data_IF_208674159899
#
_entry.id   IF_208674159899
#
_cell.length_a   1.000
_cell.length_b   1.000
_cell.length_c   1.000
_cell.angle_alpha   90.00
_cell.angle_beta   90.00
_cell.angle_gamma   90.00
#
_symmetry.space_group_name_H-M   'P 1'
#
loop_
_entity.id
_entity.type
_entity.pdbx_description
1 polymer ?
#
# COMPACT_ATOMS: atom_id res chain seq x y z
N UNK A 1 -31.15 -16.66 -17.57
CA UNK A 1 -30.97 -16.26 -18.60
C UNK A 1 -31.62 -16.64 -19.82
N UNK A 2 -32.04 -17.82 -20.12
CA UNK A 2 -33.09 -18.66 -21.29
C UNK A 2 -33.78 -18.38 -21.22
N UNK A 3 -34.87 -18.26 -19.96
CA UNK A 3 -36.29 -18.02 -19.26
C UNK A 3 -36.41 -16.76 -19.63
N UNK A 4 -35.69 -15.64 -19.90
CA UNK A 4 -35.87 -14.27 -19.82
C UNK A 4 -36.12 -14.14 -21.48
N UNK A 5 -34.77 -14.98 -22.69
CA UNK A 5 -34.47 -14.81 -23.80
C UNK A 5 -35.65 -15.42 -24.59
N UNK A 6 -36.03 -16.64 -24.29
CA UNK A 6 -36.71 -17.81 -24.86
C UNK A 6 -38.58 -17.28 -24.27
N UNK A 7 -38.81 -16.74 -23.39
CA UNK A 7 -40.07 -16.51 -22.45
C UNK A 7 -40.61 -15.15 -22.51
N UNK A 8 -40.11 -14.25 -21.45
CA UNK A 8 -40.10 -13.18 -21.49
C UNK A 8 -39.71 -12.09 -22.43
N UNK A 9 -38.56 -11.84 -23.20
CA UNK A 9 -38.28 -11.33 -24.67
C UNK A 9 -39.31 -11.05 -25.10
N UNK A 10 -40.39 -12.26 -26.19
CA UNK A 10 -40.98 -12.02 -27.04
C UNK A 10 -42.32 -11.80 -26.52
N UNK A 11 -42.68 -11.64 -25.28
CA UNK A 11 -43.93 -11.46 -25.09
C UNK A 11 -43.45 -9.55 -25.15
N UNK A 12 -42.67 -9.37 -24.49
CA UNK A 12 -42.56 -7.57 -24.30
C UNK A 12 -42.37 -7.11 -25.65
N UNK A 13 -41.46 -7.72 -26.73
CA UNK A 13 -41.38 -7.68 -27.99
C UNK A 13 -42.59 -7.23 -29.10
N UNK A 14 -43.28 -8.27 -28.74
CA UNK A 14 -44.99 -7.99 -29.51
C UNK A 14 -45.64 -6.90 -28.73
N UNK A 15 -45.28 -6.74 -27.33
CA UNK A 15 -46.54 -5.65 -26.89
C UNK A 15 -45.82 -3.74 -27.51
N UNK A 16 -44.01 -4.04 -27.47
CA UNK A 16 -43.66 -3.08 -27.56
C UNK A 16 -41.84 -3.28 -28.46
N UNK A 17 -42.45 -3.43 -30.08
CA UNK A 17 -41.45 -4.14 -30.78
C UNK A 17 -40.30 -2.88 -31.19
N UNK A 18 -40.57 -1.67 -30.53
CA UNK A 18 -39.18 -0.91 -29.94
C UNK A 18 -38.21 -0.41 -29.35
N UNK A 19 -38.87 -2.31 -27.76
CA UNK A 19 -38.08 -2.01 -26.98
C UNK A 19 -36.47 -2.11 -26.74
N UNK A 20 -36.25 -3.12 -27.65
CA UNK A 20 -35.15 -3.41 -27.79
C UNK A 20 -33.99 -2.06 -28.08
N UNK A 21 -34.21 -1.35 -29.39
CA UNK A 21 -33.84 0.02 -29.46
C UNK A 21 -33.56 1.05 -28.45
N UNK A 22 -34.67 0.93 -27.96
CA UNK A 22 -35.13 2.14 -26.64
C UNK A 22 -34.39 1.75 -25.28
N UNK A 23 -33.85 0.15 -25.32
CA UNK A 23 -33.35 -0.10 -24.06
C UNK A 23 -31.78 0.32 -24.31
N UNK A 24 -31.18 -0.62 -25.92
CA UNK A 24 -29.91 -0.15 -26.23
C UNK A 24 -29.74 1.15 -26.06
N UNK A 25 -30.07 2.01 -26.80
CA UNK A 25 -30.06 3.43 -26.59
C UNK A 25 -29.81 3.65 -25.11
N UNK A 26 -30.69 3.44 -23.87
CA UNK A 26 -30.35 3.79 -22.55
C UNK A 26 -28.89 3.29 -21.86
N UNK A 27 -28.96 2.21 -22.68
CA UNK A 27 -27.53 1.51 -21.94
C UNK A 27 -26.19 2.23 -22.46
N UNK A 28 -26.29 2.28 -23.41
CA UNK A 28 -25.11 3.24 -24.28
C UNK A 28 -24.97 4.45 -23.81
N UNK A 29 -26.17 5.02 -23.61
CA UNK A 29 -26.20 6.47 -22.94
C UNK A 29 -25.60 6.49 -21.74
N UNK A 30 -26.19 5.43 -20.47
CA UNK A 30 -25.80 4.75 -19.40
C UNK A 30 -24.51 4.66 -19.53
N UNK A 31 -23.22 4.19 -20.24
CA UNK A 31 -22.41 3.92 -20.31
C UNK A 31 -21.72 4.77 -20.75
N UNK A 32 -21.64 5.85 -21.68
CA UNK A 32 -21.41 7.02 -21.77
C UNK A 32 -20.81 7.80 -20.67
N UNK A 33 -21.96 7.97 -19.92
CA UNK A 33 -21.81 8.68 -18.53
C UNK A 33 -20.87 8.02 -17.99
N UNK A 34 -21.38 6.58 -17.44
CA UNK A 34 -20.32 5.89 -16.48
C UNK A 34 -18.86 6.09 -16.69
N UNK A 35 -18.44 6.28 -18.30
CA UNK A 35 -17.14 6.61 -18.88
C UNK A 35 -16.61 7.94 -18.07
N UNK A 36 -17.39 8.84 -18.39
CA UNK A 36 -16.85 10.50 -18.18
C UNK A 36 -16.80 10.26 -16.87
N UNK A 37 -17.63 10.11 -15.72
CA UNK A 37 -17.34 9.18 -14.46
C UNK A 37 -16.27 8.85 -14.18
N UNK A 38 -16.12 7.57 -14.86
CA UNK A 38 -15.28 7.04 -14.49
C UNK A 38 -13.65 7.67 -14.84
N UNK A 39 -13.30 8.67 -15.79
CA UNK A 39 -12.70 9.55 -16.07
C UNK A 39 -12.29 10.97 -15.24
N UNK A 40 -13.45 11.17 -14.75
CA UNK A 40 -13.42 12.06 -13.54
C UNK A 40 -12.85 12.15 -12.37
N UNK A 41 -13.32 10.39 -11.94
CA UNK A 41 -13.09 9.75 -10.37
C UNK A 41 -11.40 9.20 -10.62
N UNK A 42 -11.00 8.80 -11.90
CA UNK A 42 -9.57 8.26 -12.21
C UNK A 42 -8.46 10.17 -11.79
N UNK A 43 -9.03 11.24 -12.28
CA UNK A 43 -8.38 12.62 -12.05
C UNK A 43 -8.38 13.00 -10.37
N UNK A 44 -9.46 13.09 -9.81
CA UNK A 44 -9.29 12.99 -7.91
C UNK A 44 -8.67 12.07 -7.59
N UNK A 45 -8.46 10.98 -8.07
CA UNK A 45 -7.90 9.57 -7.74
C UNK A 45 -5.91 10.35 -7.62
N UNK A 46 -5.85 10.82 -8.53
CA UNK A 46 -4.52 10.86 -8.90
C UNK A 46 -3.92 11.73 -7.77
N UNK A 47 -4.84 13.17 -7.86
CA UNK A 47 -4.64 14.15 -7.09
C UNK A 47 -4.56 13.85 -5.71
N UNK A 48 -5.03 13.10 -4.79
CA UNK A 48 -5.49 12.28 -3.75
C UNK A 48 -4.22 10.88 -3.54
N UNK A 49 -3.81 10.52 -4.45
CA UNK A 49 -2.81 9.68 -4.30
C UNK A 49 -1.32 10.07 -3.84
N UNK A 50 -0.68 9.02 -2.60
CA UNK A 50 0.19 9.62 -2.47
C UNK A 50 1.71 8.73 -3.27
N UNK A 51 2.96 8.44 -3.49
CA UNK A 51 3.91 7.37 -3.94
C UNK A 51 3.48 6.35 -3.79
N UNK A 52 3.19 5.82 -2.46
CA UNK A 52 2.97 4.17 -2.46
C UNK A 52 1.61 3.82 -2.47
N UNK A 53 0.80 4.19 -3.17
CA UNK A 53 -0.72 4.20 -3.50
C UNK A 53 -1.95 4.20 -2.05
N UNK A 54 -1.16 5.17 -1.07
CA UNK A 54 -1.86 5.39 -0.47
C UNK A 54 -2.68 6.73 -0.76
N UNK A 55 -4.14 6.63 0.01
CA UNK A 55 -4.88 8.01 0.20
C UNK A 55 -4.39 9.25 1.26
N UNK A 56 -4.08 10.31 0.69
CA UNK A 56 -4.45 11.88 1.32
C UNK A 56 -5.80 11.52 2.19
N UNK A 57 -6.04 11.21 3.33
CA UNK A 57 -7.35 11.23 4.02
C UNK A 57 -7.96 12.95 4.06
N UNK A 58 -6.90 13.61 4.11
CA UNK A 58 -7.35 15.41 3.92
C UNK A 58 -7.78 15.54 2.42
N UNK A 59 -7.14 15.41 1.86
CA UNK A 59 -7.41 15.63 0.25
C UNK A 59 -8.91 15.08 -0.32
N UNK A 60 -9.06 13.58 -0.07
CA UNK A 60 -10.33 12.95 -0.35
C UNK A 60 -11.42 13.37 0.76
N UNK A 61 -11.02 14.12 1.83
CA UNK A 61 -12.61 14.46 2.64
C UNK A 61 -12.29 15.79 2.36
N UNK A 62 -11.88 16.56 1.22
CA UNK A 62 -12.23 18.02 0.76
C UNK A 62 -13.48 17.20 -0.33
N UNK A 63 -13.40 16.78 -1.10
CA UNK A 63 -14.61 16.02 -2.12
C UNK A 63 -15.74 16.13 -1.63
N UNK A 64 -16.67 15.77 -2.38
CA UNK A 64 -18.08 15.68 -2.43
C UNK A 64 -18.34 14.62 -1.93
N UNK A 65 -19.04 14.19 -1.29
CA UNK A 65 -19.48 12.48 -0.69
C UNK A 65 -19.73 11.54 -1.99
N UNK A 66 -20.33 11.64 -3.10
CA UNK A 66 -20.22 11.33 -3.96
C UNK A 66 -19.02 10.76 -4.51
N UNK A 67 -17.86 11.93 -4.93
CA UNK A 67 -16.68 11.66 -5.37
C UNK A 67 -15.78 11.28 -4.56
N UNK A 68 -15.78 11.33 -3.27
CA UNK A 68 -14.97 10.65 -2.42
C UNK A 68 -15.11 9.34 -2.45
N UNK A 69 -16.44 8.44 -2.57
CA UNK A 69 -16.82 7.27 -2.77
C UNK A 69 -16.37 6.85 -3.98
N UNK A 70 -16.30 7.42 -5.35
CA UNK A 70 -15.93 7.22 -6.50
C UNK A 70 -14.20 6.89 -6.21
N UNK A 71 -13.64 8.16 -5.88
CA UNK A 71 -11.96 8.12 -5.76
C UNK A 71 -11.76 6.50 -5.00
N UNK A 72 -12.69 6.10 -3.95
CA UNK A 72 -12.01 4.90 -2.87
C UNK A 72 -12.47 3.54 -4.26
N UNK A 73 -13.60 3.97 -5.14
CA UNK A 73 -13.64 2.49 -5.91
C UNK A 73 -12.19 2.66 -7.10
N UNK A 74 -11.99 3.88 -7.76
CA UNK A 74 -10.98 3.85 -8.57
C UNK A 74 -9.50 3.41 -7.49
N UNK A 75 -9.20 3.66 -6.40
CA UNK A 75 -8.27 3.18 -5.97
C UNK A 75 -7.86 2.05 -5.52
N UNK A 76 -9.28 1.06 -5.19
CA UNK A 76 -9.49 -0.44 -5.29
C UNK A 76 -9.08 -1.02 -6.84
N UNK A 77 -9.62 -0.33 -7.64
CA UNK A 77 -9.15 -0.93 -8.64
C UNK A 77 -7.39 -0.57 -9.36
N UNK A 78 -7.10 0.37 -8.71
CA UNK A 78 -5.41 0.91 -8.70
C UNK A 78 -4.72 -0.08 -7.87
N UNK A 79 -4.75 -0.90 -7.27
CA UNK A 79 -4.37 -2.09 -6.49
C UNK A 79 -5.06 -3.47 -6.93
N UNK A 80 -5.74 -3.65 -7.95
CA UNK A 80 -5.89 -4.83 -8.57
C UNK A 80 -6.87 -5.42 -7.83
N UNK A 81 -7.86 -4.93 -6.86
CA UNK A 81 -8.46 -5.41 -6.10
C UNK A 81 -10.15 -4.94 -6.47
N UNK A 82 -11.22 -5.86 -5.79
CA UNK A 82 -12.31 -5.68 -6.51
C UNK A 82 -12.80 -4.62 -5.45
N UNK A 83 -14.00 -3.65 -5.80
CA UNK A 83 -14.48 -3.06 -5.87
C UNK A 83 -15.46 -3.03 -4.96
N UNK A 84 -15.37 -1.84 -3.90
CA UNK A 84 -16.01 -2.40 -2.51
C UNK A 84 -17.18 -2.15 -2.14
N UNK A 85 -18.67 -2.73 -2.14
CA UNK A 85 -19.84 -2.36 -1.79
C UNK A 85 -19.96 -1.51 -0.64
N UNK A 86 -21.44 -0.86 -1.05
CA UNK A 86 -21.92 0.66 -0.88
C UNK A 86 -21.62 0.58 0.63
N UNK A 87 -21.89 -0.46 1.44
CA UNK A 87 -21.79 -0.16 2.98
C UNK A 87 -20.33 -0.33 3.15
N UNK A 88 -19.43 -0.94 2.94
CA UNK A 88 -17.71 -0.86 3.28
C UNK A 88 -17.29 0.36 2.82
N UNK A 89 -17.88 0.57 1.56
CA UNK A 89 -17.57 2.41 1.21
C UNK A 89 -18.01 3.41 2.45
N UNK A 90 -18.68 3.34 2.97
CA UNK A 90 -19.65 3.83 3.68
C UNK A 90 -18.57 3.79 4.75
N UNK A 91 -18.38 2.42 5.55
CA UNK A 91 -17.24 2.27 6.68
C UNK A 91 -15.91 2.74 6.48
N UNK A 92 -15.42 3.37 5.03
CA UNK A 92 -13.91 3.74 5.34
C UNK A 92 -14.10 4.93 5.08
N UNK A 93 -15.23 5.67 4.35
CA UNK A 93 -15.06 7.41 4.41
C UNK A 93 -15.61 7.50 6.26
N UNK A 94 -16.74 6.74 6.82
CA UNK A 94 -16.48 7.08 8.56
C UNK A 94 -14.70 7.46 9.08
N UNK A 95 -14.25 6.20 8.87
CA UNK A 95 -12.86 6.55 8.87
C UNK A 95 -12.03 7.44 9.40
N UNK A 96 -12.54 8.61 7.85
CA UNK A 96 -11.72 9.76 8.10
C UNK A 96 -11.95 10.98 8.86
N UNK A 97 -13.51 10.68 9.63
CA UNK A 97 -13.83 11.43 10.46
C UNK A 97 -13.57 10.97 12.15
N UNK A 98 -13.12 9.51 12.30
CA UNK A 98 -12.38 9.46 13.66
C UNK A 98 -11.56 10.29 14.28
N UNK A 99 -11.10 10.20 15.27
CA UNK A 99 -10.41 11.08 16.49
C UNK A 99 -8.33 10.44 15.53
N UNK A 100 -8.15 11.91 15.58
CA UNK A 100 -6.88 11.68 15.33
C UNK A 100 -5.62 10.09 15.82
N UNK A 101 -6.10 10.35 17.34
CA UNK A 101 -5.09 9.05 18.04
C UNK A 101 -6.08 7.57 17.28
N UNK A 102 -6.80 7.39 16.74
CA UNK A 102 -7.38 6.34 16.50
C UNK A 102 -6.69 5.07 15.10
N UNK A 103 -7.46 3.73 15.34
CA UNK A 103 -6.39 3.31 14.00
C UNK A 103 -7.26 2.61 13.37
N UNK A 104 -8.76 3.13 13.01
CA UNK A 104 -9.75 2.25 12.43
C UNK A 104 -9.34 1.43 11.39
N UNK A 105 -9.92 0.39 11.84
CA UNK A 105 -9.58 -0.69 10.16
C UNK A 105 -10.95 -1.24 9.93
N UNK A 106 -11.36 -1.44 8.67
CA UNK A 106 -12.32 -2.10 7.47
C UNK A 106 -11.70 -3.21 7.02
N UNK A 107 -12.15 -4.54 7.53
CA UNK A 107 -11.38 -5.66 6.59
C UNK A 107 -12.30 -5.96 5.35
N UNK A 108 -11.77 -6.77 4.43
CA UNK A 108 -11.81 -7.31 2.96
C UNK A 108 -11.17 -8.45 2.84
N UNK A 109 -11.94 -9.38 2.03
CA UNK A 109 -11.25 -10.44 1.71
C UNK A 109 -10.05 -10.81 1.88
N UNK A 110 -9.31 -10.20 1.46
CA UNK A 110 -8.04 -10.23 0.93
C UNK A 110 -6.99 -9.24 1.35
N UNK A 111 -7.14 -8.41 2.63
CA UNK A 111 -6.82 -7.06 3.04
C UNK A 111 -7.58 -6.52 3.98
N UNK A 112 -7.01 -5.58 4.38
CA UNK A 112 -7.70 -4.27 5.29
C UNK A 112 -7.43 -2.92 4.77
N UNK A 113 -8.42 -2.46 5.03
CA UNK A 113 -8.36 -0.50 4.92
C UNK A 113 -7.66 -0.33 6.29
N UNK A 114 -6.83 0.64 6.66
CA UNK A 114 -6.42 1.24 7.55
C UNK A 114 -6.15 2.88 7.68
N UNK A 115 -6.47 3.74 8.60
CA UNK A 115 -6.01 4.98 8.44
C UNK A 115 -5.17 4.77 10.03
N UNK A 116 -4.50 5.48 9.07
CA UNK A 116 -3.05 5.99 9.68
C UNK A 116 -2.45 7.20 9.80
N UNK A 117 -2.42 8.17 10.94
CA UNK A 117 -2.11 9.64 10.87
C UNK A 117 -3.40 10.53 9.88
N UNK A 118 -3.19 10.68 8.99
CA UNK A 118 -4.21 11.31 7.71
C UNK A 118 -4.56 10.34 6.67
N UNK A 119 -3.55 9.53 6.28
CA UNK A 119 -3.71 9.04 5.23
C UNK A 119 -4.50 7.27 5.40
N UNK A 120 -4.98 6.87 4.34
CA UNK A 120 -5.49 5.59 4.33
C UNK A 120 -4.52 4.73 3.25
N UNK A 121 -4.73 3.19 4.49
CA UNK A 121 -3.40 2.12 3.49
C UNK A 121 -4.25 0.98 3.51
N UNK A 122 -4.26 0.62 2.45
CA UNK A 122 -4.39 -0.53 1.99
C UNK A 122 -3.35 -1.75 2.74
N UNK A 123 -3.75 -2.23 3.33
CA UNK A 123 -2.35 -3.75 3.74
C UNK A 123 -2.91 -4.81 3.35
N UNK A 124 -2.38 -5.67 2.45
CA UNK A 124 -3.18 -7.00 2.40
C UNK A 124 -2.74 -8.24 3.15
N UNK A 125 -3.52 -9.12 3.64
CA UNK A 125 -3.31 -10.28 4.43
C UNK A 125 -1.78 -10.64 4.03
N UNK A 126 -0.85 -10.57 4.13
CA UNK A 126 0.44 -11.01 4.08
C UNK A 126 0.20 -12.54 4.51
N UNK A 127 0.80 -13.58 3.96
CA UNK A 127 1.00 -15.13 3.93
C UNK A 127 2.61 -15.33 3.71
N UNK A 128 3.41 -13.77 4.16
CA UNK A 128 5.00 -13.70 4.14
C UNK A 128 5.26 -14.10 5.90
N UNK A 129 6.35 -15.09 6.13
CA UNK A 129 6.92 -15.23 7.15
C UNK A 129 7.54 -14.11 7.30
N UNK A 130 7.71 -12.98 8.10
CA UNK A 130 9.09 -12.14 8.18
C UNK A 130 9.89 -13.03 8.86
N UNK A 131 11.09 -13.44 8.52
CA UNK A 131 12.63 -13.63 8.92
C UNK A 131 12.83 -13.04 10.03
N UNK A 132 13.47 -13.37 11.08
CA UNK A 132 14.11 -12.78 12.18
C UNK A 132 15.33 -12.33 11.81
N UNK A 133 16.23 -13.30 11.44
CA UNK A 133 17.57 -13.12 10.98
C UNK A 133 17.68 -14.26 9.61
N UNK A 134 18.52 -13.04 8.64
CA UNK A 134 19.00 -13.69 7.11
C UNK A 134 20.12 -13.31 7.21
N UNK A 135 21.02 -14.14 6.55
CA UNK A 135 22.71 -13.98 6.36
C UNK A 135 22.34 -13.77 4.90
N UNK A 136 22.95 -13.01 4.46
CA UNK A 136 23.06 -12.42 3.25
C UNK A 136 24.41 -12.67 2.55
N UNK A 137 24.16 -12.49 1.36
CA UNK A 137 25.52 -12.98 0.17
C UNK A 137 25.63 -11.81 -0.23
N UNK A 138 26.88 -11.13 0.27
CA UNK A 138 27.30 -9.84 -0.32
C UNK A 138 27.40 -9.75 -1.91
N UNK A 139 27.19 -8.57 -2.73
CA UNK A 139 26.95 -8.41 -4.31
C UNK A 139 25.99 -9.32 -5.32
N UNK A 140 25.01 -10.13 -4.51
CA UNK A 140 23.36 -10.66 -4.75
C UNK A 140 22.34 -10.00 -4.42
N UNK A 141 21.32 -9.84 -5.44
CA UNK A 141 20.39 -9.54 -5.00
C UNK A 141 19.15 -10.64 -4.29
N UNK A 142 18.89 -10.07 -3.35
CA UNK A 142 17.92 -10.61 -2.30
C UNK A 142 16.79 -10.46 -2.27
N UNK A 143 15.54 -11.35 -2.95
CA UNK A 143 14.34 -11.51 -2.48
C UNK A 143 13.81 -11.17 -1.33
N UNK A 144 13.14 -9.70 -0.83
CA UNK A 144 12.46 -9.59 0.44
C UNK A 144 11.00 -9.53 0.27
N UNK A 145 10.30 -10.85 0.21
CA UNK A 145 8.77 -10.94 -0.21
C UNK A 145 7.75 -10.00 0.59
N UNK A 146 8.14 -9.66 1.74
CA UNK A 146 7.38 -9.02 2.95
C UNK A 146 7.63 -7.59 2.58
N UNK A 147 8.36 -7.32 1.80
CA UNK A 147 8.83 -5.82 1.46
C UNK A 147 8.45 -5.53 -0.05
N UNK A 148 7.92 -6.72 -0.84
CA UNK A 148 7.62 -6.69 -2.42
C UNK A 148 8.79 -6.08 -3.11
N UNK A 149 10.22 -6.41 -2.64
CA UNK A 149 11.38 -5.85 -3.66
C UNK A 149 12.32 -6.64 -3.12
N UNK A 150 13.60 -6.44 -3.73
CA UNK A 150 15.21 -6.75 -3.87
C UNK A 150 15.76 -5.97 -2.73
N UNK A 151 17.05 -6.49 -2.39
CA UNK A 151 17.90 -6.06 -1.78
C UNK A 151 19.51 -6.52 -2.23
N UNK A 152 20.11 -5.36 -2.67
CA UNK A 152 21.18 -5.54 -2.54
C UNK A 152 22.58 -4.74 -2.02
N UNK A 153 23.01 -5.81 -1.87
CA UNK A 153 24.55 -5.14 -0.51
C UNK A 153 25.88 -5.29 -1.11
N UNK A 154 26.31 -4.23 -1.44
CA UNK A 154 27.79 -4.07 -1.99
C UNK A 154 28.88 -3.36 -1.00
N UNK A 155 29.46 -4.30 -0.93
CA UNK A 155 31.07 -4.43 -0.27
C UNK A 155 32.26 -4.54 -0.76
N UNK A 156 32.40 -3.23 -0.96
CA UNK A 156 33.75 -3.28 -2.48
C UNK A 156 35.10 -3.81 -1.55
N UNK A 157 35.33 -4.15 -0.58
CA UNK A 157 36.52 -3.95 0.05
C UNK A 157 36.03 -5.49 1.57
N UNK A 158 34.63 -6.04 1.41
CA UNK A 158 34.60 -6.83 2.16
C UNK A 158 35.90 -7.96 2.32
N UNK A 159 36.29 -8.65 3.49
CA UNK A 159 37.08 -9.21 4.33
C UNK A 159 36.48 -10.92 4.14
N UNK A 160 37.00 -11.71 3.31
CA UNK A 160 36.35 -13.60 3.82
C UNK A 160 35.95 -13.73 4.35
N UNK A 161 36.19 -12.63 5.72
CA UNK A 161 35.63 -13.24 7.10
C UNK A 161 34.31 -12.42 7.28
N UNK A 162 34.11 -11.01 6.62
CA UNK A 162 33.21 -10.60 6.81
C UNK A 162 31.40 -11.08 6.90
N UNK A 163 31.18 -11.09 7.82
CA UNK A 163 29.45 -11.62 7.51
C UNK A 163 28.27 -10.70 7.84
N UNK A 164 27.60 -10.31 6.49
CA UNK A 164 26.33 -9.46 6.37
C UNK A 164 24.87 -9.98 7.21
N UNK A 165 24.23 -9.76 7.49
CA UNK A 165 22.98 -10.20 7.74
C UNK A 165 21.77 -9.07 8.41
N UNK A 166 20.63 -9.62 8.09
CA UNK A 166 19.39 -8.95 8.13
C UNK A 166 18.95 -9.28 9.32
N UNK A 167 18.55 -8.44 10.05
CA UNK A 167 17.56 -8.48 11.42
C UNK A 167 16.40 -8.29 11.77
N UNK A 168 15.35 -8.49 11.63
CA UNK A 168 13.79 -8.02 11.64
C UNK A 168 13.53 -8.07 12.92
N UNK A 169 12.21 -7.21 13.24
CA UNK A 169 11.60 -7.22 14.59
C UNK A 169 12.60 -6.45 15.88
N UNK A 170 13.77 -5.74 15.37
CA UNK A 170 14.98 -4.85 15.81
C UNK A 170 14.32 -3.99 16.91
N UNK A 171 13.28 -3.69 17.33
CA UNK A 171 12.78 -3.04 17.96
C UNK A 171 13.63 -2.67 19.10
N UNK A 172 14.41 -3.12 19.83
CA UNK A 172 15.08 -2.42 20.72
C UNK A 172 16.67 -2.02 20.65
N UNK A 173 16.61 -2.30 18.93
CA UNK A 173 18.37 -1.81 18.72
C UNK A 173 18.69 -0.08 18.84
N UNK A 174 19.58 -0.17 19.68
CA UNK A 174 20.29 1.23 19.50
C UNK A 174 20.47 1.95 18.26
N UNK A 175 20.09 2.64 17.93
CA UNK A 175 20.26 3.38 16.48
C UNK A 175 20.43 4.72 16.35
N UNK A 176 21.88 5.05 15.67
CA UNK A 176 21.96 6.71 15.41
C UNK A 176 21.77 6.81 13.73
N UNK A 177 20.78 7.24 13.40
CA UNK A 177 21.03 7.47 11.71
C UNK A 177 21.84 8.68 11.46
N UNK A 178 22.64 8.53 10.11
CA UNK A 178 23.44 9.50 9.33
C UNK A 178 23.16 10.95 10.06
N UNK A 179 22.05 11.48 9.41
CA UNK A 179 21.42 13.24 10.12
C UNK A 179 21.29 13.17 11.42
N UNK A 180 21.03 12.05 12.12
CA UNK A 180 20.82 12.50 14.11
C UNK A 180 21.69 12.81 14.63
N UNK A 181 21.52 13.85 15.57
CA UNK A 181 22.44 14.29 16.63
C UNK A 181 22.41 13.13 17.68
N UNK A 182 21.20 12.21 17.85
CA UNK A 182 21.26 11.36 19.06
C UNK A 182 20.91 9.80 18.62
N UNK A 183 21.29 9.19 19.30
CA UNK A 183 21.45 7.80 19.50
C UNK A 183 19.90 7.22 20.45
N UNK A 184 19.17 6.80 19.62
CA UNK A 184 17.47 6.28 20.20
C UNK A 184 17.68 4.25 19.90
N UNK A 185 16.58 3.88 20.58
CA UNK A 185 15.86 3.01 20.53
C UNK A 185 14.94 2.99 18.66
N UNK A 186 14.81 1.99 18.22
CA UNK A 186 14.51 2.08 17.08
C UNK A 186 13.26 2.34 16.99
N UNK A 187 12.47 1.73 18.25
CA UNK A 187 10.72 2.07 18.45
C UNK A 187 10.74 3.20 18.11
N UNK A 188 11.46 4.45 19.05
CA UNK A 188 11.41 5.54 19.00
C UNK A 188 11.50 6.36 17.80
N UNK A 189 12.27 6.04 16.44
CA UNK A 189 12.71 6.61 15.35
C UNK A 189 11.37 6.26 14.90
N UNK A 190 10.76 4.74 14.91
CA UNK A 190 9.62 4.72 13.96
C UNK A 190 8.08 5.73 14.46
N UNK A 191 8.62 6.25 15.94
CA UNK A 191 7.44 7.47 15.51
C UNK A 191 7.98 8.66 15.07
N UNK A 192 9.09 8.76 15.09
CA UNK A 192 9.21 10.14 14.52
C UNK A 192 9.43 10.42 12.63
N UNK A 193 9.80 8.82 12.63
CA UNK A 193 9.31 8.42 10.93
C UNK A 193 7.97 8.47 10.18
N UNK A 194 7.44 7.93 11.62
CA UNK A 194 5.98 7.91 11.44
C UNK A 194 5.43 6.44 10.99
N UNK A 195 6.48 5.56 11.09
CA UNK A 195 6.21 4.07 10.08
C UNK A 195 5.02 3.55 11.17
N UNK A 196 4.22 3.05 10.11
CA UNK A 196 2.97 2.21 10.82
C UNK A 196 3.27 1.38 11.39
N UNK A 197 2.18 0.78 12.66
CA UNK A 197 2.29 -0.01 13.77
C UNK A 197 2.51 -1.77 13.25
N UNK A 198 1.96 -1.46 11.87
CA UNK A 198 2.13 -3.41 10.94
C UNK A 198 3.45 -3.53 10.47
N UNK A 199 3.90 -2.18 10.04
CA UNK A 199 5.47 -2.14 9.25
C UNK A 199 6.34 -2.43 10.11
N UNK A 200 6.15 -2.23 11.26
CA UNK A 200 7.73 -1.94 12.21
C UNK A 200 8.53 -2.96 11.88
N UNK A 201 7.78 -4.67 12.61
CA UNK A 201 8.08 -5.84 12.62
C UNK A 201 8.72 -6.23 11.63
N UNK A 202 8.27 -5.61 10.03
CA UNK A 202 9.14 -5.77 9.11
C UNK A 202 10.49 -5.27 8.84
N UNK A 203 10.60 -4.03 9.07
CA UNK A 203 11.72 -3.45 8.99
C UNK A 203 12.80 -3.68 9.04
N UNK A 204 13.80 -4.27 8.53
CA UNK A 204 15.41 -4.76 8.07
C UNK A 204 15.72 -4.02 8.39
N UNK A 205 17.16 -4.42 9.74
CA UNK A 205 18.47 -4.19 10.09
C UNK A 205 19.37 -4.93 9.00
N UNK A 206 20.05 -3.58 8.62
CA UNK A 206 21.25 -4.62 7.99
C UNK A 206 22.57 -4.27 8.98
N UNK A 207 23.11 -5.26 9.17
CA UNK A 207 23.69 -5.59 9.62
C UNK A 207 25.28 -6.18 9.49
N UNK A 208 26.67 -5.76 9.28
CA UNK A 208 28.00 -5.99 8.98
C UNK A 208 28.66 -6.52 10.36
N UNK A 209 29.03 -7.95 10.77
CA UNK A 209 29.99 -8.58 11.65
C UNK A 209 28.83 -8.11 13.22
N UNK A 210 28.04 -8.18 12.98
CA UNK A 210 27.03 -8.09 13.77
C UNK A 210 26.66 -6.45 14.76
N UNK A 211 27.13 -5.62 13.64
CA UNK A 211 27.00 -4.02 14.19
C UNK A 211 26.26 -3.64 13.01
N UNK A 212 24.78 -2.52 13.31
CA UNK A 212 24.29 -2.03 12.56
C UNK A 212 24.67 -0.85 11.93
N UNK A 213 24.21 -1.07 10.24
CA UNK A 213 24.94 -0.13 9.10
C UNK A 213 23.89 0.40 8.21
N UNK A 214 22.60 -0.29 8.08
CA UNK A 214 21.54 0.34 7.68
C UNK A 214 20.08 0.07 7.96
N UNK A 215 19.23 0.59 7.52
CA UNK A 215 17.78 0.18 7.76
C UNK A 215 16.84 0.79 6.45
N UNK A 216 16.14 -0.73 6.33
CA UNK A 216 15.26 -0.12 5.16
C UNK A 216 13.85 0.51 5.66
N UNK A 217 13.53 1.35 5.37
CA UNK A 217 12.30 2.08 6.14
C UNK A 217 11.44 2.65 4.38
N UNK A 218 10.43 2.39 4.64
CA UNK A 218 9.53 2.78 3.71
C UNK A 218 9.87 2.78 2.22
N UNK A 219 10.99 1.67 2.02
CA UNK A 219 11.33 1.55 0.51
C UNK A 219 13.02 2.35 0.12
N UNK A 220 12.97 3.08 1.49
CA UNK A 220 14.49 4.00 1.49
C UNK A 220 15.65 3.27 2.37
N UNK A 221 16.98 3.58 1.87
CA UNK A 221 17.86 3.02 2.93
C UNK A 221 18.77 4.13 3.84
N UNK A 222 18.19 4.28 5.44
CA UNK A 222 18.91 5.21 6.11
C UNK A 222 20.24 4.42 6.58
N UNK A 223 21.14 5.00 6.20
CA UNK A 223 22.32 4.66 6.55
C UNK A 223 22.92 5.15 8.35
N UNK A 224 23.34 4.62 9.05
CA UNK A 224 23.53 4.37 10.40
C UNK A 224 25.14 4.63 10.98
N UNK A 225 24.94 5.50 11.83
CA UNK A 225 26.19 5.94 12.47
C UNK A 225 27.10 4.86 14.08
N UNK A 226 28.69 4.83 13.85
CA UNK A 226 29.32 5.22 12.44
C UNK A 226 29.50 4.72 11.35
N UNK A 227 29.60 5.63 10.08
CA UNK A 227 29.48 5.23 8.78
C UNK A 227 30.02 4.02 8.28
N UNK A 228 29.92 3.01 8.09
CA UNK A 228 30.61 2.11 7.56
C UNK A 228 31.30 2.12 5.91
N UNK A 229 32.76 2.27 6.30
CA UNK A 229 33.38 2.63 4.78
C UNK A 229 32.82 1.60 3.73
N UNK A 230 33.06 2.24 2.54
CA UNK A 230 32.61 2.00 1.25
C UNK A 230 31.57 0.73 1.15
N UNK A 231 30.09 0.77 1.56
CA UNK A 231 28.92 0.23 1.30
C UNK A 231 28.03 0.86 0.76
N UNK A 232 27.70 -0.04 -0.31
CA UNK A 232 26.89 0.63 -0.73
C UNK A 232 24.76 -0.36 -0.83
N UNK A 233 24.27 0.06 -0.65
CA UNK A 233 22.96 -0.74 -0.10
C UNK A 233 21.47 -0.08 -1.36
N UNK A 234 21.55 -1.19 -1.98
CA UNK A 234 20.44 -0.93 -2.93
C UNK A 234 19.02 -1.70 -2.88
N UNK A 235 18.19 -0.68 -2.61
CA UNK A 235 16.60 -1.52 -2.27
C UNK A 235 15.83 -0.93 -4.04
N UNK A 236 15.35 -2.08 -4.33
CA UNK A 236 14.02 -2.02 -5.42
C UNK A 236 12.52 -2.57 -5.38
N UNK A 237 11.60 -1.75 -5.54
CA UNK A 237 10.70 -2.74 -5.44
C UNK A 237 9.87 -3.37 -6.79
N UNK A 238 9.37 -4.51 -6.37
CA UNK A 238 9.07 -5.25 -7.65
C UNK A 238 8.02 -4.42 -8.67
#
# INVERSE_FOLDING_TARGET
RNFLRNEIIPHLLARWPKLTKTVGRSAELCAEQSALVSDSAQKYFEDCKRSDLRLDGQQLASLSLPWQAMVIRAWFRAKGELSPSKAQTDQVLAMLKAKQDATPEVNFKWGRVIRFDQDLYWVVNVTHEVPQNLKLVPNQNIALPWLRGHIRIAVPKAREEDTVSLQTNARNLKVKPENASVSKLLKEWFKVWRVPRWERNGVPAILINDEPVALIVEGRCVYLQPKAPDIEITFSLD
#
